data_IF_609017802029
#
_entry.id   IF_609017802029
#
_cell.length_a   1.000
_cell.length_b   1.000
_cell.length_c   1.000
_cell.angle_alpha   90.00
_cell.angle_beta   90.00
_cell.angle_gamma   90.00
#
_symmetry.space_group_name_H-M   'P 1'
#
loop_
_entity.id
_entity.type
_entity.pdbx_description
1 polymer ?
#
# COMPACT_ATOMS: atom_id res chain seq x y z
N UNK A 1 -1.39 -10.92 -17.95
CA UNK A 1 -2.63 -9.96 -17.77
C UNK A 1 -3.71 -10.69 -17.59
N UNK A 2 -4.05 -10.83 -16.24
CA UNK A 2 -5.87 -11.73 -16.28
C UNK A 2 -6.93 -10.48 -15.95
N UNK A 3 -7.94 -10.69 -16.71
CA UNK A 3 -9.02 -9.57 -16.15
C UNK A 3 -10.34 -10.67 -16.01
N UNK A 4 -11.10 -9.82 -15.01
CA UNK A 4 -11.79 -10.27 -14.14
C UNK A 4 -13.14 -9.69 -14.46
N UNK A 5 -14.05 -10.13 -14.80
CA UNK A 5 -15.60 -9.64 -15.14
C UNK A 5 -17.06 -10.11 -14.10
N UNK A 6 -17.05 -9.38 -12.74
CA UNK A 6 -17.70 -10.02 -11.93
C UNK A 6 -17.12 -10.85 -11.25
N UNK A 7 -15.72 -11.07 -10.96
CA UNK A 7 -15.41 -12.72 -9.91
C UNK A 7 -16.02 -12.43 -8.73
N UNK A 8 -16.88 -13.13 -8.20
CA UNK A 8 -16.96 -12.49 -6.70
C UNK A 8 -16.08 -13.87 -5.94
N UNK A 9 -15.32 -13.27 -4.95
CA UNK A 9 -14.66 -13.94 -3.60
C UNK A 9 -15.86 -13.70 -2.62
N UNK A 10 -16.11 -14.96 -1.51
CA UNK A 10 -16.89 -15.07 -0.04
C UNK A 10 -15.21 -15.54 1.02
N UNK A 11 -15.76 -14.59 1.98
CA UNK A 11 -14.63 -15.56 2.91
C UNK A 11 -14.89 -14.58 4.31
N UNK A 12 -14.78 -15.80 5.33
CA UNK A 12 -15.76 -15.09 6.80
C UNK A 12 -16.82 -14.47 6.96
N UNK A 13 -17.53 -14.63 5.88
CA UNK A 13 -19.12 -13.87 5.76
C UNK A 13 -19.08 -12.54 5.12
N UNK A 14 -18.14 -12.36 4.61
CA UNK A 14 -17.78 -11.31 3.57
C UNK A 14 -18.00 -11.54 2.25
N UNK A 15 -17.95 -10.78 1.05
CA UNK A 15 -18.90 -11.24 -0.12
C UNK A 15 -18.14 -9.75 -1.10
N UNK A 16 -17.29 -9.92 -2.03
CA UNK A 16 -17.00 -8.86 -2.86
C UNK A 16 -16.81 -9.66 -4.32
N UNK A 17 -17.13 -8.29 -5.23
CA UNK A 17 -17.06 -8.61 -6.61
C UNK A 17 -16.18 -7.94 -7.18
N UNK A 18 -14.78 -8.56 -7.43
CA UNK A 18 -13.62 -7.64 -7.98
C UNK A 18 -14.39 -7.79 -9.69
N UNK A 19 -14.31 -6.28 -10.51
CA UNK A 19 -14.01 -6.17 -11.57
C UNK A 19 -12.57 -5.17 -12.22
N UNK A 20 -11.94 -5.81 -13.02
CA UNK A 20 -10.54 -5.11 -14.02
C UNK A 20 -9.80 -5.96 -14.18
N UNK A 21 -8.38 -6.08 -14.15
CA UNK A 21 -7.19 -6.35 -14.19
C UNK A 21 -6.09 -6.69 -13.24
N UNK A 22 -5.35 -7.81 -13.69
CA UNK A 22 -4.30 -7.82 -12.41
C UNK A 22 -3.37 -8.78 -13.36
N UNK A 23 -1.96 -7.66 -13.70
CA UNK A 23 -0.87 -8.34 -14.20
C UNK A 23 -0.02 -8.70 -13.06
N UNK A 24 1.00 -9.96 -13.55
CA UNK A 24 1.91 -10.27 -12.48
C UNK A 24 2.91 -10.60 -13.33
N UNK A 25 4.56 -9.87 -13.25
CA UNK A 25 5.47 -10.71 -14.11
C UNK A 25 6.38 -10.86 -12.60
N UNK A 26 7.30 -12.10 -12.74
CA UNK A 26 7.86 -12.62 -11.69
C UNK A 26 9.24 -13.19 -13.36
N UNK A 27 10.43 -12.40 -12.96
CA UNK A 27 11.84 -12.65 -13.99
C UNK A 27 13.28 -12.71 -12.25
N UNK A 28 13.48 -14.09 -12.70
CA UNK A 28 14.80 -14.54 -11.52
C UNK A 28 13.98 -14.08 -10.20
N UNK A 29 14.49 -13.05 -9.50
CA UNK A 29 14.35 -12.53 -8.54
C UNK A 29 13.64 -11.69 -8.03
N UNK A 30 12.79 -11.46 -8.78
CA UNK A 30 11.99 -10.16 -8.95
C UNK A 30 10.47 -10.30 -9.21
N UNK A 31 9.39 -9.42 -8.96
CA UNK A 31 8.43 -9.74 -8.95
C UNK A 31 7.55 -8.53 -9.04
N UNK A 32 6.45 -8.35 -10.38
CA UNK A 32 6.07 -7.14 -10.27
C UNK A 32 4.61 -7.04 -10.75
N UNK A 33 3.71 -6.81 -10.04
CA UNK A 33 2.37 -6.62 -9.51
C UNK A 33 2.00 -5.49 -10.10
N UNK A 34 0.79 -5.29 -11.05
CA UNK A 34 0.35 -4.45 -11.46
C UNK A 34 -1.30 -4.63 -11.41
N UNK A 35 -2.61 -4.00 -10.84
CA UNK A 35 -3.70 -3.79 -10.43
C UNK A 35 -4.19 -2.84 -11.13
N UNK A 36 -5.82 -2.86 -11.48
CA UNK A 36 -6.65 -2.23 -11.66
C UNK A 36 -7.78 -2.19 -11.84
N UNK A 37 -8.41 -2.24 -10.39
CA UNK A 37 -9.28 -3.23 -9.40
C UNK A 37 -10.59 -2.02 -9.34
N UNK A 38 -11.41 -2.99 -9.67
CA UNK A 38 -12.87 -1.85 -8.95
C UNK A 38 -13.40 -3.19 -8.26
N UNK A 39 -13.16 -3.16 -6.64
CA UNK A 39 -13.81 -3.95 -5.39
C UNK A 39 -15.11 -3.63 -5.51
N UNK A 40 -16.45 -4.35 -4.92
CA UNK A 40 -18.02 -3.95 -4.60
C UNK A 40 -17.87 -4.55 -3.68
N UNK A 41 -18.21 -4.37 -2.04
CA UNK A 41 -18.63 -4.81 -1.13
C UNK A 41 -20.23 -5.71 -1.47
N UNK A 42 -20.37 -6.75 -1.51
CA UNK A 42 -22.10 -6.99 -2.02
C UNK A 42 -22.67 -6.74 -0.97
N UNK A 43 -22.79 -6.96 0.10
CA UNK A 43 -23.67 -6.71 1.33
C UNK A 43 -23.51 -4.40 1.54
N UNK A 44 -22.84 -3.81 1.82
CA UNK A 44 -22.73 -2.33 1.80
C UNK A 44 -23.09 -1.86 0.48
N UNK A 45 -22.81 -2.55 -0.77
CA UNK A 45 -22.84 -1.98 -2.12
C UNK A 45 -21.58 -0.89 -2.25
N UNK A 46 -20.56 -0.85 -1.22
CA UNK A 46 -19.69 0.14 -1.29
C UNK A 46 -18.85 -0.21 -2.49
N UNK A 47 -18.01 0.74 -3.27
CA UNK A 47 -16.90 0.48 -4.08
C UNK A 47 -15.75 0.91 -3.82
N UNK A 48 -14.36 0.26 -4.15
CA UNK A 48 -13.14 0.56 -3.41
C UNK A 48 -12.73 0.73 -4.84
N UNK A 49 -11.86 1.54 -5.04
CA UNK A 49 -11.06 1.32 -6.14
C UNK A 49 -9.43 1.44 -5.91
N UNK A 50 -8.98 0.49 -6.90
CA UNK A 50 -7.15 0.32 -6.91
C UNK A 50 -7.05 0.96 -8.57
N UNK A 51 -6.07 1.88 -8.55
CA UNK A 51 -5.51 2.57 -9.96
C UNK A 51 -4.30 2.67 -10.11
N UNK A 52 -3.94 1.78 -11.30
CA UNK A 52 -2.40 1.59 -11.39
C UNK A 52 -2.05 1.58 -10.26
N UNK A 53 -2.07 0.16 -9.09
CA UNK A 53 -1.70 -0.47 -8.31
C UNK A 53 -0.70 -0.79 -8.59
N UNK A 54 0.48 -0.74 -7.91
CA UNK A 54 1.61 -1.56 -8.44
C UNK A 54 2.46 -1.90 -7.18
N UNK A 55 3.01 -2.91 -7.05
CA UNK A 55 3.97 -3.75 -6.58
C UNK A 55 5.05 -4.23 -6.53
N UNK A 56 6.32 -3.72 -6.83
CA UNK A 56 7.66 -4.64 -6.80
C UNK A 56 8.34 -5.26 -6.07
N UNK A 57 8.94 -5.75 -6.31
CA UNK A 57 9.22 -6.59 -5.20
C UNK A 57 11.06 -7.61 -6.02
N UNK A 58 11.93 -7.56 -5.25
CA UNK A 58 13.37 -8.05 -4.73
C UNK A 58 14.31 -8.74 -4.38
N UNK A 59 13.76 -10.28 -4.12
CA UNK A 59 14.37 -11.25 -3.85
C UNK A 59 16.21 -11.01 -3.44
N UNK A 60 16.58 -10.97 -2.36
CA UNK A 60 18.30 -11.06 -2.23
C UNK A 60 18.55 -12.43 -0.90
N UNK A 61 17.81 -13.14 -0.87
CA UNK A 61 17.84 -14.72 -0.42
C UNK A 61 17.71 -14.07 1.18
N UNK A 62 18.73 -13.26 1.69
CA UNK A 62 18.33 -13.04 3.45
C UNK A 62 17.12 -11.83 3.12
N UNK A 63 16.75 -11.14 2.33
CA UNK A 63 15.86 -10.39 2.69
C UNK A 63 15.32 -9.95 1.58
N UNK A 64 14.16 -9.41 1.27
CA UNK A 64 13.25 -8.52 -0.03
C UNK A 64 13.46 -7.15 0.47
N UNK A 65 13.53 -6.37 -0.96
CA UNK A 65 12.67 -5.14 -1.25
C UNK A 65 11.50 -5.00 -1.88
N UNK A 66 10.70 -3.96 -1.38
CA UNK A 66 9.54 -4.03 -2.15
C UNK A 66 9.36 -2.25 -2.24
N UNK A 67 8.50 -2.08 -3.08
CA UNK A 67 7.90 -0.83 -2.73
C UNK A 67 6.24 -0.98 -3.47
N UNK A 68 5.52 -0.24 -3.11
CA UNK A 68 4.13 0.10 -3.35
C UNK A 68 3.99 1.38 -3.90
N UNK A 69 3.15 2.05 -5.72
CA UNK A 69 2.83 3.33 -5.62
C UNK A 69 1.21 3.05 -6.16
N UNK A 70 0.74 3.93 -6.72
CA UNK A 70 -1.04 3.97 -7.14
C UNK A 70 -1.71 4.99 -6.58
N UNK A 71 -3.08 4.37 -7.09
CA UNK A 71 -3.83 5.01 -6.51
C UNK A 71 -5.20 4.17 -5.65
N UNK A 72 -5.75 4.48 -4.07
CA UNK A 72 -6.76 4.15 -4.06
C UNK A 72 -7.66 4.91 -3.82
N UNK A 73 -8.54 4.27 -3.80
CA UNK A 73 -10.28 5.14 -3.20
C UNK A 73 -10.94 4.02 -2.39
N UNK A 74 -11.22 5.13 -1.19
CA UNK A 74 -12.33 4.34 -0.17
C UNK A 74 -13.58 5.54 -0.19
N UNK A 75 -14.71 4.92 -0.38
CA UNK A 75 -16.27 5.74 -0.29
C UNK A 75 -15.96 6.32 1.07
N UNK A 76 -16.04 6.25 1.71
CA UNK A 76 -16.29 7.10 3.31
C UNK A 76 -14.70 8.38 3.48
N UNK A 77 -13.31 7.43 3.06
CA UNK A 77 -12.24 8.64 3.09
C UNK A 77 -11.79 9.51 1.82
N UNK A 78 -12.20 8.73 0.86
CA UNK A 78 -11.75 9.79 -0.25
C UNK A 78 -10.79 9.00 -1.58
N UNK A 79 -10.01 9.61 -2.26
CA UNK A 79 -9.00 9.09 -2.54
C UNK A 79 -7.68 9.57 -2.68
N UNK A 80 -6.94 8.67 -2.29
CA UNK A 80 -5.35 9.08 -2.34
C UNK A 80 -4.83 8.44 -3.06
N UNK A 81 -3.29 8.99 -3.34
CA UNK A 81 -1.98 8.46 -4.16
C UNK A 81 -1.01 7.91 -3.02
N UNK A 82 -0.54 6.65 -3.37
CA UNK A 82 0.79 6.00 -2.88
C UNK A 82 1.70 6.11 -3.22
N UNK A 83 2.94 6.39 -2.92
CA UNK A 83 4.57 6.10 -3.49
C UNK A 83 5.33 5.99 -2.05
N UNK A 84 5.89 4.83 -2.58
CA UNK A 84 7.47 4.49 -1.74
C UNK A 84 8.45 5.40 -2.69
N UNK A 85 9.05 6.19 -2.25
CA UNK A 85 10.37 6.96 -2.19
C UNK A 85 11.55 5.76 -1.89
N UNK A 86 12.05 4.92 -0.97
CA UNK A 86 13.03 4.61 -0.46
C UNK A 86 11.81 3.34 -0.62
N UNK A 87 12.88 1.90 -0.90
CA UNK A 87 11.91 0.77 -1.19
C UNK A 87 11.67 0.17 0.38
N UNK A 88 10.93 -0.35 0.80
CA UNK A 88 11.37 -1.13 2.11
C UNK A 88 12.20 -2.09 2.00
N UNK A 89 12.92 -2.08 2.93
CA UNK A 89 13.65 -3.73 3.33
C UNK A 89 13.33 -4.83 4.16
N UNK A 90 12.40 -5.98 4.39
CA UNK A 90 12.15 -6.82 5.20
C UNK A 90 13.44 -7.82 5.06
N UNK A 91 14.00 -8.10 6.80
CA UNK A 91 14.66 -9.07 6.24
C UNK A 91 13.50 -10.65 6.80
N UNK A 92 14.63 -11.83 6.42
CA UNK A 92 13.86 -13.00 6.37
C UNK A 92 13.30 -13.27 7.50
N UNK A 93 14.03 -12.95 8.54
CA UNK A 93 13.21 -13.11 9.97
C UNK A 93 12.99 -12.48 11.12
N UNK A 94 12.21 -11.64 10.28
CA UNK A 94 11.69 -10.10 10.41
C UNK A 94 10.29 -10.15 9.94
N UNK A 95 8.96 -9.44 10.68
CA UNK A 95 7.82 -9.37 9.89
C UNK A 95 7.85 -7.90 9.73
N UNK A 96 8.48 -6.91 10.01
CA UNK A 96 8.14 -5.54 10.26
C UNK A 96 9.57 -4.93 9.05
N UNK A 97 9.41 -3.90 8.32
CA UNK A 97 10.55 -3.87 7.12
C UNK A 97 11.84 -2.94 8.44
N UNK A 98 12.81 -2.89 8.32
CA UNK A 98 14.19 -2.50 9.02
C UNK A 98 14.84 -1.00 8.09
N UNK A 99 14.05 -0.69 7.22
CA UNK A 99 13.94 0.97 6.09
C UNK A 99 13.20 0.68 5.36
N UNK A 100 12.87 1.75 4.85
CA UNK A 100 12.39 2.43 3.97
C UNK A 100 11.22 3.41 4.42
N UNK A 101 10.42 3.71 3.26
CA UNK A 101 9.61 5.13 3.14
C UNK A 101 8.78 4.86 2.12
N UNK A 102 7.18 5.11 2.97
CA UNK A 102 6.03 5.21 2.29
C UNK A 102 5.46 6.51 2.62
N UNK A 103 4.71 7.15 1.56
CA UNK A 103 4.21 8.16 1.60
C UNK A 103 2.85 8.47 0.64
N UNK A 104 1.91 8.77 1.35
CA UNK A 104 0.52 8.77 1.15
C UNK A 104 -0.12 10.21 1.19
N UNK A 105 -0.13 11.17 -0.50
CA UNK A 105 -0.64 12.02 -0.90
C UNK A 105 -2.35 12.09 -0.65
N UNK A 106 -3.00 12.83 0.02
CA UNK A 106 -3.92 13.19 0.53
C UNK A 106 -4.61 14.12 -0.80
N UNK A 107 -6.14 14.74 -0.33
CA UNK A 107 -6.35 15.92 -0.78
C UNK A 107 -5.72 17.25 -0.11
N UNK A 108 -5.97 18.41 -1.21
CA UNK A 108 -5.57 19.74 -0.53
C UNK A 108 -4.10 19.58 -0.48
N UNK A 109 -3.14 19.37 -1.25
CA UNK A 109 -1.63 19.08 -0.78
C UNK A 109 -1.46 18.31 0.35
N UNK A 110 -1.89 18.18 1.04
CA UNK A 110 -2.06 16.90 2.58
C UNK A 110 -1.11 15.58 2.14
N UNK A 111 -0.19 15.41 3.10
CA UNK A 111 0.57 14.09 2.78
C UNK A 111 0.52 13.55 4.34
N UNK A 112 0.92 11.84 4.48
CA UNK A 112 2.01 11.27 5.85
C UNK A 112 2.70 10.51 4.75
N UNK A 113 3.54 10.40 5.63
CA UNK A 113 4.82 9.73 5.52
C UNK A 113 4.92 8.44 6.33
N UNK A 114 5.41 7.47 6.11
CA UNK A 114 5.91 6.67 7.52
C UNK A 114 7.37 5.91 6.93
N UNK A 115 8.07 6.11 7.73
CA UNK A 115 9.27 5.72 7.49
C UNK A 115 9.76 4.53 8.75
N UNK A 116 10.36 3.82 8.00
CA UNK A 116 10.90 2.08 8.67
C UNK A 116 12.23 2.97 9.41
N UNK A 117 12.38 2.85 10.58
CA UNK A 117 13.83 2.87 11.17
C UNK A 117 14.66 2.01 11.50
N UNK A 118 13.88 0.55 12.03
CA UNK A 118 14.27 -0.63 12.43
C UNK A 118 13.45 -1.89 12.21
N UNK A 119 13.31 -2.49 12.06
CA UNK A 119 12.45 -3.93 12.55
C UNK A 119 11.84 -4.10 13.85
N UNK A 120 11.88 -3.20 14.58
CA UNK A 120 10.62 -2.93 15.98
C UNK A 120 10.24 -1.61 15.82
N UNK A 121 10.90 -0.14 15.14
CA UNK A 121 10.44 0.95 15.29
C UNK A 121 10.52 1.66 13.81
N UNK A 122 9.36 2.43 13.99
CA UNK A 122 9.01 3.20 12.83
C UNK A 122 8.42 4.93 13.31
N UNK A 123 8.19 5.78 12.56
CA UNK A 123 7.73 7.07 12.85
C UNK A 123 6.44 7.01 11.56
N UNK A 124 5.61 7.75 12.27
CA UNK A 124 5.05 8.49 11.16
C UNK A 124 4.79 10.07 11.08
N UNK A 125 5.11 10.73 10.21
CA UNK A 125 4.84 12.17 10.12
C UNK A 125 3.40 12.56 9.06
N UNK A 126 3.25 13.88 9.56
CA UNK A 126 2.13 14.17 8.30
C UNK A 126 2.22 15.61 8.15
N UNK A 127 1.26 16.24 6.99
CA UNK A 127 1.77 17.68 6.66
C UNK A 127 -0.22 17.50 6.65
N UNK A 128 -0.43 18.40 7.79
CA UNK A 128 -1.96 18.18 7.93
C UNK A 128 -3.06 19.35 7.57
N UNK A 129 -1.96 20.64 6.83
CA UNK A 129 -2.11 21.89 6.29
C UNK A 129 -2.21 21.91 5.08
N UNK A 130 -1.74 20.78 4.30
CA UNK A 130 -1.53 20.77 2.70
C UNK A 130 0.56 22.06 2.46
N UNK A 131 0.74 22.47 3.40
CA UNK A 131 1.46 23.32 3.09
C UNK A 131 2.92 23.23 2.90
N UNK A 132 2.90 21.64 2.62
CA UNK A 132 4.51 21.02 1.89
C UNK A 132 5.16 20.68 3.04
N UNK A 133 5.50 20.78 4.43
CA UNK A 133 5.85 20.54 5.63
C UNK A 133 5.22 20.03 6.42
N UNK A 134 6.03 18.61 7.22
CA UNK A 134 5.34 17.81 8.05
C UNK A 134 5.27 18.73 9.67
N UNK A 135 3.86 18.69 9.98
CA UNK A 135 3.54 19.63 11.12
C UNK A 135 3.07 18.82 11.99
N UNK A 136 2.67 17.00 12.11
CA UNK A 136 2.63 16.40 13.15
C UNK A 136 3.78 15.32 12.92
N UNK A 137 3.75 14.41 14.36
CA UNK A 137 4.85 13.15 14.10
C UNK A 137 3.92 12.32 15.17
N UNK A 138 4.64 11.11 15.24
CA UNK A 138 4.25 10.13 16.16
C UNK A 138 5.40 10.50 16.97
N UNK A 139 6.09 10.47 16.92
CA UNK A 139 7.70 10.29 17.23
C UNK A 139 7.85 8.51 17.02
N UNK A 140 8.67 8.13 17.77
CA UNK A 140 9.14 6.53 17.78
C UNK A 140 8.23 5.78 17.88
N UNK A 141 7.54 5.12 17.06
CA UNK A 141 6.88 3.82 17.87
C UNK A 141 7.19 2.53 17.68
N UNK A 142 6.56 1.78 18.00
CA UNK A 142 6.88 0.15 17.97
C UNK A 142 5.99 -0.07 16.65
N UNK A 143 6.18 -0.96 15.62
CA UNK A 143 5.26 -1.35 14.56
C UNK A 143 4.47 -2.02 15.36
N UNK A 144 4.01 -2.82 16.63
CA UNK A 144 2.77 -3.68 16.71
C UNK A 144 2.08 -2.50 17.74
N UNK A 145 2.62 -1.32 17.56
CA UNK A 145 2.04 -0.14 18.06
C UNK A 145 1.14 0.82 17.55
N UNK A 146 1.49 0.38 16.02
CA UNK A 146 0.99 1.24 14.91
C UNK A 146 -0.59 0.70 14.74
#
# INVERSE_FOLDING_TARGET
MIVYNNLTGTSYGESVTLNGSITADATGSTAHILMNLIMRDNYTGKTFTAENFAIALWDYGYYIEFSISGRIYDPACGSVTISTPVNFALMSYSSYPHRGELVIYGGNGTKARLTAISSSYCIVEADTDGNGTYDWSSGTLMWNQL
#
